data_IF_726611523794
#
_entry.id   IF_726611523794
#
_cell.length_a   1.000
_cell.length_b   1.000
_cell.length_c   1.000
_cell.angle_alpha   90.00
_cell.angle_beta   90.00
_cell.angle_gamma   90.00
#
_symmetry.space_group_name_H-M   'P 1'
#
loop_
_entity.id
_entity.type
_entity.pdbx_description
1 polymer ?
#
# COMPACT_ATOMS: atom_id res chain seq x y z
N UNK A 1 -11.48 3.53 -20.20
CA UNK A 1 -12.21 4.58 -19.94
C UNK A 1 -12.25 4.14 -18.25
N UNK A 2 -11.37 3.48 -17.61
CA UNK A 2 -11.44 3.49 -16.11
C UNK A 2 -10.08 3.51 -15.56
N UNK A 3 -8.98 3.78 -16.70
CA UNK A 3 -7.18 3.79 -15.84
C UNK A 3 -7.44 5.37 -15.47
N UNK A 4 -8.16 6.57 -16.28
CA UNK A 4 -8.11 7.58 -16.07
C UNK A 4 -8.66 8.52 -14.69
N UNK A 5 -10.22 7.45 -14.25
CA UNK A 5 -10.76 8.20 -13.18
C UNK A 5 -9.55 7.81 -11.71
N UNK A 6 -8.86 6.59 -11.85
CA UNK A 6 -8.00 6.07 -10.69
C UNK A 6 -6.45 6.93 -10.72
N UNK A 7 -6.30 8.23 -11.77
CA UNK A 7 -5.11 8.85 -11.80
C UNK A 7 -4.03 8.27 -12.37
N UNK A 8 -4.24 6.75 -13.05
CA UNK A 8 -2.93 6.29 -13.90
C UNK A 8 -2.62 6.81 -15.08
N UNK A 9 -3.52 7.49 -15.66
CA UNK A 9 -3.22 8.26 -17.29
C UNK A 9 -3.54 9.86 -16.97
N UNK A 10 -3.14 10.43 -17.74
CA UNK A 10 -3.27 12.01 -17.45
C UNK A 10 -4.55 12.23 -18.15
N UNK A 11 -5.22 12.96 -17.09
CA UNK A 11 -6.65 13.83 -17.76
C UNK A 11 -6.71 15.39 -18.45
N UNK A 12 -5.01 15.47 -18.25
CA UNK A 12 -4.93 16.82 -18.95
C UNK A 12 -3.15 16.78 -19.70
N UNK A 13 -2.59 17.03 -20.52
CA UNK A 13 -1.46 17.68 -20.98
C UNK A 13 -1.30 18.68 -21.93
N UNK A 14 0.24 19.70 -21.30
CA UNK A 14 0.20 20.48 -21.60
C UNK A 14 2.05 20.64 -22.55
N UNK A 15 1.45 21.08 -23.37
CA UNK A 15 2.96 21.31 -24.05
C UNK A 15 3.58 21.92 -23.92
N UNK A 16 5.01 21.51 -23.42
CA UNK A 16 6.28 22.39 -22.69
C UNK A 16 6.66 23.27 -24.04
N UNK A 17 6.49 23.23 -25.22
CA UNK A 17 7.07 24.26 -26.43
C UNK A 17 6.03 25.45 -26.58
N UNK A 18 4.86 25.28 -26.35
CA UNK A 18 4.02 25.59 -26.80
C UNK A 18 2.68 26.66 -24.82
N UNK A 19 2.94 25.68 -24.18
CA UNK A 19 2.07 25.99 -22.88
C UNK A 19 0.83 26.26 -23.32
N UNK A 20 0.45 25.21 -24.69
CA UNK A 20 -1.10 24.92 -24.38
C UNK A 20 -1.64 23.59 -24.27
N UNK A 21 -2.48 23.12 -23.67
CA UNK A 21 -3.73 22.16 -23.48
C UNK A 21 -3.19 21.44 -25.00
N UNK A 22 -2.94 19.93 -25.19
CA UNK A 22 -2.72 18.95 -26.08
C UNK A 22 -4.21 18.73 -26.45
N UNK A 23 -4.21 17.98 -27.24
CA UNK A 23 -5.62 17.28 -28.04
C UNK A 23 -4.98 15.67 -27.52
N UNK A 24 -5.97 15.27 -27.07
CA UNK A 24 -6.06 13.41 -27.12
C UNK A 24 -6.59 12.80 -28.23
N UNK A 25 -5.69 12.02 -28.91
CA UNK A 25 -6.30 10.93 -30.12
C UNK A 25 -5.98 9.48 -28.93
N UNK A 26 -7.55 9.35 -28.92
CA UNK A 26 -8.11 7.30 -28.66
C UNK A 26 -7.71 6.22 -29.04
N UNK A 27 -7.81 6.46 -30.62
CA UNK A 27 -7.21 5.09 -31.32
C UNK A 27 -5.47 4.95 -31.18
N UNK A 28 -4.31 5.90 -30.88
CA UNK A 28 -3.64 5.84 -31.15
C UNK A 28 -2.63 5.80 -29.23
N UNK A 29 -3.33 6.31 -28.51
CA UNK A 29 -3.34 6.86 -26.94
C UNK A 29 -2.69 7.65 -26.86
N UNK A 30 -2.73 8.92 -27.91
CA UNK A 30 -1.49 9.88 -28.07
C UNK A 30 -1.79 11.15 -27.87
N UNK A 31 -0.97 11.78 -27.16
CA UNK A 31 -1.28 13.18 -27.09
C UNK A 31 -0.33 14.59 -27.90
N UNK A 32 -0.89 15.36 -28.91
CA UNK A 32 -0.15 16.24 -29.56
C UNK A 32 -0.47 17.71 -29.41
N UNK A 33 0.26 18.07 -29.85
CA UNK A 33 -0.16 20.04 -30.16
C UNK A 33 -0.32 20.54 -31.24
N UNK A 34 -1.79 20.91 -30.98
CA UNK A 34 -2.07 21.63 -32.07
C UNK A 34 -1.41 23.36 -32.56
N UNK A 35 -0.95 23.89 -31.59
CA UNK A 35 -0.70 24.98 -31.63
C UNK A 35 0.26 25.49 -33.09
N UNK A 36 -0.42 26.62 -33.54
CA UNK A 36 0.08 27.41 -34.81
C UNK A 36 1.06 28.66 -34.01
N UNK A 37 2.34 28.90 -34.36
CA UNK A 37 3.06 30.08 -34.44
C UNK A 37 3.42 30.87 -36.06
N UNK A 38 3.74 31.93 -35.95
CA UNK A 38 4.21 32.73 -37.25
C UNK A 38 5.38 32.81 -37.28
N UNK A 39 6.21 31.86 -38.49
CA UNK A 39 7.44 32.63 -38.34
C UNK A 39 8.57 34.19 -38.81
N UNK A 40 8.57 34.77 -38.00
CA UNK A 40 8.62 36.50 -37.83
C UNK A 40 9.27 36.66 -39.40
N UNK A 41 10.06 35.89 -39.85
CA UNK A 41 11.11 36.57 -41.03
C UNK A 41 9.80 36.00 -42.64
N UNK A 42 9.29 34.79 -42.38
CA UNK A 42 8.92 34.64 -43.53
C UNK A 42 7.05 34.74 -43.82
N UNK A 43 6.27 34.79 -42.41
CA UNK A 43 5.27 34.90 -41.89
C UNK A 43 4.69 33.90 -42.04
N UNK A 44 5.16 32.42 -42.94
CA UNK A 44 4.88 31.16 -42.63
C UNK A 44 4.02 30.73 -41.14
N UNK A 45 2.77 30.18 -41.48
CA UNK A 45 2.30 29.26 -40.00
C UNK A 45 2.94 28.25 -40.24
N UNK A 46 3.59 27.78 -38.93
CA UNK A 46 4.56 26.32 -38.72
C UNK A 46 2.90 25.45 -37.60
N UNK A 47 3.07 25.09 -37.48
CA UNK A 47 2.18 23.81 -36.16
C UNK A 47 3.61 23.21 -35.54
N UNK A 48 2.83 23.31 -34.19
CA UNK A 48 3.74 22.55 -33.16
C UNK A 48 3.93 21.42 -33.60
N UNK A 49 4.90 20.66 -33.64
CA UNK A 49 5.11 18.83 -33.73
C UNK A 49 5.37 18.38 -32.25
N UNK A 50 5.06 18.58 -31.71
CA UNK A 50 5.27 17.72 -30.00
C UNK A 50 4.21 16.74 -30.04
N UNK A 51 4.38 15.46 -29.73
CA UNK A 51 3.59 14.59 -29.41
C UNK A 51 3.93 13.54 -28.40
N UNK A 52 2.80 13.37 -26.94
CA UNK A 52 3.76 12.25 -26.40
C UNK A 52 2.83 11.78 -26.29
N UNK A 53 2.79 10.32 -25.49
CA UNK A 53 2.01 8.73 -25.50
C UNK A 53 1.00 9.25 -24.07
N UNK A 54 -0.63 8.87 -24.12
CA UNK A 54 -0.34 8.92 -22.79
C UNK A 54 -0.34 7.84 -21.87
N UNK A 55 0.51 7.11 -21.55
CA UNK A 55 1.64 6.05 -20.91
C UNK A 55 2.69 6.89 -20.61
N UNK A 56 2.78 8.04 -21.08
CA UNK A 56 4.56 8.82 -20.37
C UNK A 56 4.17 9.30 -19.25
N UNK A 57 5.28 8.44 -18.52
CA UNK A 57 5.08 8.39 -16.92
C UNK A 57 4.46 8.17 -16.07
N UNK A 58 3.52 7.15 -16.41
CA UNK A 58 2.85 6.53 -15.48
C UNK A 58 3.13 4.79 -15.52
N UNK A 59 2.24 4.17 -14.64
CA UNK A 59 2.82 2.66 -14.62
C UNK A 59 2.49 2.15 -15.67
N UNK A 60 1.86 2.77 -17.06
CA UNK A 60 2.12 2.27 -18.21
C UNK A 60 3.22 1.96 -19.47
N UNK A 61 4.05 3.21 -18.44
CA UNK A 61 5.49 3.43 -19.41
C UNK A 61 6.04 2.59 -20.17
N UNK A 62 6.19 3.20 -21.92
CA UNK A 62 6.62 1.97 -22.49
C UNK A 62 6.33 0.50 -22.52
N UNK A 63 4.57 0.50 -22.29
CA UNK A 63 4.06 -0.86 -21.88
C UNK A 63 3.47 -1.02 -24.06
N UNK A 64 4.06 -2.57 -24.56
CA UNK A 64 3.77 -2.76 -25.94
C UNK A 64 2.51 -3.82 -25.67
N UNK A 65 2.05 -4.07 -24.42
CA UNK A 65 0.73 -5.10 -23.87
C UNK A 65 -0.58 -4.32 -24.45
N UNK A 66 -1.33 -4.95 -24.74
CA UNK A 66 -2.91 -4.20 -25.10
C UNK A 66 -3.05 -4.23 -23.16
N UNK A 67 -3.64 -2.73 -23.20
CA UNK A 67 -4.01 -2.73 -21.65
C UNK A 67 -5.29 -3.71 -21.12
N UNK A 68 -6.09 -4.16 -21.76
CA UNK A 68 -6.87 -5.21 -21.34
C UNK A 68 -6.20 -5.83 -20.85
N UNK A 69 -4.83 -6.87 -21.51
CA UNK A 69 -4.98 -8.12 -21.15
C UNK A 69 -3.60 -7.89 -19.51
N UNK A 70 -3.10 -6.85 -20.06
CA UNK A 70 -2.83 -6.15 -18.04
C UNK A 70 -3.51 -5.87 -17.08
N UNK A 71 -5.01 -5.51 -17.33
CA UNK A 71 -5.87 -5.60 -16.74
C UNK A 71 -6.37 -7.10 -15.83
N UNK A 72 -6.57 -8.19 -16.71
CA UNK A 72 -6.35 -9.55 -16.42
C UNK A 72 -5.42 -9.97 -15.86
N UNK A 73 -3.93 -9.44 -16.19
CA UNK A 73 -2.68 -9.97 -15.43
C UNK A 73 -2.96 -9.51 -13.99
N UNK A 74 -3.34 -8.09 -13.61
CA UNK A 74 -3.52 -7.60 -12.19
C UNK A 74 -4.69 -8.45 -11.91
N UNK A 75 -5.74 -8.49 -11.92
CA UNK A 75 -6.31 -8.92 -11.74
C UNK A 75 -6.62 -10.50 -11.25
N UNK A 76 -5.93 -11.70 -11.64
CA UNK A 76 -5.31 -12.69 -11.12
C UNK A 76 -4.03 -12.33 -10.58
N UNK A 77 -3.30 -11.88 -10.51
CA UNK A 77 -1.85 -11.11 -9.60
C UNK A 77 -2.48 -10.53 -8.08
N UNK A 78 -3.71 -10.39 -8.41
CA UNK A 78 -4.34 -9.76 -6.97
C UNK A 78 -5.65 -10.59 -6.41
N UNK A 79 -5.41 -12.25 -6.88
CA UNK A 79 -6.25 -13.66 -6.60
C UNK A 79 -5.43 -13.93 -5.50
N UNK A 80 -6.50 -14.82 -4.57
CA UNK A 80 -5.62 -15.42 -3.40
C UNK A 80 -5.01 -17.11 -4.39
N UNK A 81 -5.33 -17.31 -5.69
CA UNK A 81 -4.89 -18.14 -6.41
C UNK A 81 -3.79 -18.01 -7.40
N UNK A 82 -2.69 -17.29 -7.71
CA UNK A 82 -1.71 -16.99 -8.52
C UNK A 82 -1.80 -18.39 -9.09
N UNK A 83 -1.28 -18.85 -10.36
CA UNK A 83 -0.73 -19.22 -11.45
C UNK A 83 -0.41 -19.02 -12.49
N UNK A 84 1.08 -19.34 -12.58
CA UNK A 84 1.88 -18.27 -13.33
C UNK A 84 1.51 -18.68 -15.06
N UNK A 85 1.45 -20.17 -14.75
CA UNK A 85 1.55 -21.41 -16.03
C UNK A 85 0.01 -20.70 -16.34
N UNK A 86 -1.46 -20.30 -16.00
CA UNK A 86 -2.75 -19.60 -16.80
C UNK A 86 -2.56 -18.57 -17.49
N UNK A 87 -1.89 -17.80 -16.84
CA UNK A 87 -1.35 -16.17 -17.34
C UNK A 87 -0.29 -16.49 -18.88
N UNK A 88 0.47 -17.37 -18.77
CA UNK A 88 1.46 -17.62 -20.08
C UNK A 88 0.98 -18.18 -21.01
N UNK A 89 -0.17 -18.98 -20.49
CA UNK A 89 -1.40 -19.53 -21.59
C UNK A 89 -2.55 -19.12 -22.15
N UNK A 90 -2.71 -18.01 -21.52
CA UNK A 90 -4.12 -17.56 -21.42
C UNK A 90 -3.70 -16.27 -22.20
N UNK A 91 -2.92 -15.29 -22.11
CA UNK A 91 -2.37 -13.91 -22.03
C UNK A 91 -1.31 -14.07 -23.25
N UNK A 92 -0.80 -14.90 -23.61
CA UNK A 92 0.28 -15.41 -24.56
C UNK A 92 1.20 -14.67 -24.67
N UNK A 93 1.75 -14.65 -22.92
CA UNK A 93 3.40 -14.06 -22.32
C UNK A 93 4.25 -14.75 -22.42
N UNK A 94 5.84 -14.13 -22.41
CA UNK A 94 6.58 -14.54 -22.63
C UNK A 94 6.93 -14.76 -21.32
N UNK A 95 7.04 -15.53 -20.75
CA UNK A 95 8.02 -15.74 -19.28
C UNK A 95 8.78 -14.69 -18.50
N UNK A 96 9.89 -13.97 -19.07
CA UNK A 96 9.88 -12.78 -18.82
C UNK A 96 9.46 -11.77 -18.46
N UNK A 97 8.69 -11.46 -19.86
CA UNK A 97 7.48 -10.27 -19.65
C UNK A 97 6.70 -10.53 -18.64
N UNK A 98 6.05 -12.02 -17.83
CA UNK A 98 5.29 -11.99 -17.25
C UNK A 98 5.79 -11.86 -15.78
N UNK A 99 7.66 -11.99 -15.39
CA UNK A 99 8.04 -12.15 -14.48
C UNK A 99 8.50 -10.22 -14.12
N UNK A 100 8.76 -9.53 -15.33
CA UNK A 100 8.76 -8.58 -15.42
C UNK A 100 7.59 -7.87 -15.04
N UNK A 101 6.45 -7.44 -15.15
CA UNK A 101 5.22 -7.29 -14.56
C UNK A 101 4.88 -7.66 -13.42
N UNK A 102 5.01 -8.97 -13.08
CA UNK A 102 5.03 -9.32 -11.49
C UNK A 102 5.76 -8.23 -10.45
N UNK A 103 6.97 -7.84 -10.91
CA UNK A 103 7.84 -6.91 -10.35
C UNK A 103 7.40 -5.90 -10.12
N UNK A 104 6.78 -5.41 -11.59
CA UNK A 104 6.10 -3.59 -11.10
C UNK A 104 4.68 -3.92 -10.15
N UNK A 105 3.77 -5.01 -10.35
CA UNK A 105 2.74 -5.29 -9.19
C UNK A 105 3.29 -5.29 -8.08
N UNK A 106 4.54 -6.13 -7.99
CA UNK A 106 4.94 -6.32 -6.18
C UNK A 106 5.09 -4.76 -5.98
N UNK A 107 6.16 -3.83 -7.10
CA UNK A 107 6.56 -2.40 -6.19
C UNK A 107 5.41 -1.71 -5.90
N UNK A 108 4.80 -1.67 -6.50
CA UNK A 108 2.84 -1.02 -6.69
C UNK A 108 2.13 -1.41 -4.64
N UNK A 109 2.56 -2.76 -4.39
CA UNK A 109 1.81 -3.21 -3.49
C UNK A 109 2.80 -2.89 -2.45
N UNK A 110 4.33 -2.84 -2.45
CA UNK A 110 5.35 -2.49 -1.68
C UNK A 110 5.07 -1.23 -1.20
N UNK A 111 5.11 0.21 -2.16
CA UNK A 111 4.67 1.10 -1.87
C UNK A 111 3.52 1.70 -1.07
N UNK A 112 2.24 0.23 -1.23
CA UNK A 112 1.39 0.57 -0.58
C UNK A 112 1.11 -0.27 1.00
N UNK A 113 2.14 -1.00 1.22
CA UNK A 113 2.59 -1.68 2.27
C UNK A 113 3.28 -0.74 3.14
N UNK A 114 4.25 0.09 2.57
CA UNK A 114 4.77 1.09 3.33
C UNK A 114 4.64 2.33 3.60
N UNK A 115 2.64 2.35 3.39
CA UNK A 115 2.51 3.42 3.43
C UNK A 115 0.90 3.33 4.05
N UNK A 116 1.09 2.33 5.31
CA UNK A 116 -0.25 2.08 5.78
C UNK A 116 -0.32 3.50 6.72
N UNK A 117 -2.04 3.51 6.84
CA UNK A 117 -2.62 4.31 7.90
C UNK A 117 -2.78 4.12 9.22
N UNK A 118 -2.51 4.81 10.19
CA UNK A 118 -2.52 4.33 11.16
C UNK A 118 -3.95 4.42 11.73
N UNK A 119 -4.44 3.28 13.03
CA UNK A 119 -5.51 2.76 13.34
C UNK A 119 -6.04 3.28 15.12
N UNK A 120 -6.63 3.11 15.04
CA UNK A 120 -7.75 3.50 16.34
C UNK A 120 -8.09 4.68 16.68
N UNK A 121 -8.17 5.06 17.39
CA UNK A 121 -8.48 6.32 18.31
C UNK A 121 -9.49 6.96 19.87
N UNK A 122 -10.04 7.38 19.99
CA UNK A 122 -10.41 8.08 21.18
C UNK A 122 -11.41 6.79 21.42
N UNK A 123 -11.84 5.51 22.56
CA UNK A 123 -11.99 4.62 22.66
C UNK A 123 -12.37 3.19 21.79
N UNK A 124 -11.43 3.27 20.92
CA UNK A 124 -11.32 2.25 19.88
C UNK A 124 -10.03 1.10 20.65
N UNK A 125 -10.72 0.23 20.38
CA UNK A 125 -9.98 -1.49 20.86
C UNK A 125 -9.13 -1.36 19.68
N UNK A 126 -7.91 -1.63 20.62
CA UNK A 126 -6.47 -2.16 19.02
C UNK A 126 -5.77 -3.22 19.86
N UNK A 127 -5.56 -4.59 19.47
CA UNK A 127 -5.03 -5.84 19.72
C UNK A 127 -3.03 -5.62 19.09
N UNK A 128 -2.40 -5.02 20.19
CA UNK A 128 -0.66 -5.26 19.21
C UNK A 128 0.31 -6.45 19.93
N UNK A 129 0.88 -6.96 19.05
CA UNK A 129 1.60 -8.33 19.15
C UNK A 129 2.64 -8.14 18.58
N UNK A 130 3.79 -9.13 18.51
CA UNK A 130 4.68 -9.38 17.87
C UNK A 130 4.74 -10.66 17.27
N UNK A 131 5.65 -11.27 15.92
CA UNK A 131 5.59 -12.27 15.12
C UNK A 131 6.81 -13.12 14.73
N UNK A 132 7.43 -13.68 15.08
CA UNK A 132 8.69 -14.08 14.16
C UNK A 132 8.01 -15.10 12.95
N UNK A 133 8.69 -14.86 11.86
CA UNK A 133 8.14 -15.66 10.08
C UNK A 133 9.20 -16.31 10.10
N UNK A 134 9.52 -17.26 9.80
CA UNK A 134 10.29 -18.58 9.43
C UNK A 134 10.95 -18.99 10.76
N UNK A 135 10.35 -19.64 11.64
CA UNK A 135 11.10 -20.53 12.63
C UNK A 135 11.24 -22.08 11.78
N UNK A 136 12.34 -22.57 11.98
CA UNK A 136 12.53 -23.48 11.51
C UNK A 136 11.59 -24.56 12.65
N UNK A 137 10.82 -25.43 12.09
CA UNK A 137 10.19 -26.29 13.89
C UNK A 137 11.37 -27.66 13.48
N UNK A 138 12.00 -27.54 15.26
CA UNK A 138 12.74 -28.45 15.17
C UNK A 138 14.27 -28.39 15.12
N UNK A 139 14.79 -27.27 14.53
CA UNK A 139 15.69 -26.75 14.19
C UNK A 139 16.45 -27.67 12.94
N UNK A 140 15.02 -28.21 12.22
CA UNK A 140 16.19 -28.97 10.68
C UNK A 140 15.68 -28.45 9.75
N UNK A 141 16.08 -28.75 8.55
CA UNK A 141 15.75 -28.24 7.32
C UNK A 141 16.57 -26.74 7.03
N UNK A 142 16.11 -26.10 5.95
CA UNK A 142 16.60 -24.96 5.09
C UNK A 142 16.56 -24.08 6.29
N UNK A 143 17.84 -22.99 6.37
CA UNK A 143 17.62 -22.18 7.39
C UNK A 143 16.79 -20.73 6.34
N UNK A 144 16.06 -20.26 6.65
CA UNK A 144 15.29 -19.29 6.76
C UNK A 144 16.10 -17.67 7.45
N UNK A 145 16.23 -17.11 6.86
CA UNK A 145 16.19 -15.45 7.40
C UNK A 145 15.07 -15.38 8.33
N UNK A 146 15.11 -14.92 9.62
CA UNK A 146 14.25 -14.87 10.55
C UNK A 146 13.89 -13.18 10.62
N UNK A 147 12.80 -12.80 10.61
CA UNK A 147 11.86 -11.34 10.49
C UNK A 147 10.92 -11.44 11.33
N UNK A 148 11.19 -10.37 12.17
CA UNK A 148 10.12 -9.97 13.27
C UNK A 148 8.77 -9.32 12.67
N UNK A 149 8.07 -9.63 12.91
CA UNK A 149 6.69 -8.78 12.63
C UNK A 149 6.13 -8.05 13.79
N UNK A 150 5.98 -6.83 13.59
CA UNK A 150 4.90 -6.07 14.87
C UNK A 150 3.81 -5.74 14.15
N UNK A 151 2.94 -5.64 14.57
CA UNK A 151 1.32 -4.98 13.96
C UNK A 151 0.51 -4.93 14.90
N UNK A 152 -0.68 -4.49 14.58
CA UNK A 152 -2.14 -3.98 15.13
C UNK A 152 -3.03 -3.86 14.52
N UNK A 153 -4.51 -5.04 15.10
CA UNK A 153 -5.21 -4.89 14.92
C UNK A 153 -6.66 -4.02 15.57
N UNK A 154 -7.86 -3.45 14.84
CA UNK A 154 -8.78 -3.15 15.27
C UNK A 154 -9.85 -4.27 15.98
N UNK A 155 -10.39 -4.21 16.84
CA UNK A 155 -11.29 -5.46 17.54
C UNK A 155 -12.38 -5.28 16.62
N UNK A 156 -13.23 -3.91 16.43
CA UNK A 156 -14.55 -4.23 15.95
C UNK A 156 -14.24 -3.99 14.11
N UNK A 157 -13.35 -3.30 13.84
CA UNK A 157 -13.36 -3.01 12.25
C UNK A 157 -12.48 -3.69 11.35
N UNK A 158 -11.94 -4.39 12.15
CA UNK A 158 -10.99 -5.43 11.82
C UNK A 158 -9.56 -4.48 10.51
N UNK A 159 -9.31 -3.38 10.76
CA UNK A 159 -8.31 -2.64 10.27
C UNK A 159 -7.09 -2.66 11.17
N UNK A 160 -6.16 -2.85 10.07
CA UNK A 160 -5.00 -3.34 10.68
C UNK A 160 -3.74 -2.85 9.91
N UNK A 161 -2.22 -2.81 11.35
CA UNK A 161 -0.92 -2.41 10.24
C UNK A 161 -0.35 -3.90 10.35
N UNK A 162 0.62 -3.87 9.63
CA UNK A 162 1.58 -4.69 10.02
C UNK A 162 3.21 -4.16 9.61
N UNK A 163 4.37 -4.35 10.20
CA UNK A 163 5.33 -3.57 10.33
C UNK A 163 6.50 -4.86 10.11
N UNK A 164 7.35 -5.11 8.99
CA UNK A 164 9.04 -5.45 9.33
C UNK A 164 10.00 -5.38 10.34
N UNK A 165 10.29 -5.72 11.47
CA UNK A 165 11.40 -5.36 11.71
C UNK A 165 12.66 -5.07 11.26
N UNK A 166 12.96 -4.80 10.33
CA UNK A 166 14.18 -4.66 9.55
C UNK A 166 14.88 -3.53 8.94
N UNK A 167 16.59 -3.63 8.82
CA UNK A 167 16.88 -2.02 8.22
C UNK A 167 17.00 -0.87 9.17
N UNK A 168 16.05 0.07 8.24
CA UNK A 168 16.08 1.27 8.96
C UNK A 168 14.88 1.58 10.22
N UNK A 169 14.04 0.41 10.02
CA UNK A 169 13.20 0.37 11.29
C UNK A 169 13.62 -0.20 12.68
N UNK A 170 14.49 -0.92 12.47
CA UNK A 170 15.73 -1.69 13.82
C UNK A 170 15.31 -3.25 13.96
N UNK A 171 15.68 -4.28 13.86
CA UNK A 171 16.22 -5.71 13.94
C UNK A 171 15.12 -5.90 15.04
N UNK A 172 15.46 -5.08 16.21
CA UNK A 172 15.37 -5.99 17.50
C UNK A 172 13.30 -5.24 18.26
N UNK A 173 13.54 -6.44 18.82
CA UNK A 173 11.78 -5.63 19.66
C UNK A 173 11.78 -5.16 20.73
N UNK A 174 12.96 -3.96 20.65
CA UNK A 174 12.87 -3.18 22.06
C UNK A 174 11.97 -2.41 21.88
N UNK A 175 11.98 -1.98 23.35
CA UNK A 175 11.09 -0.33 23.34
C UNK A 175 11.45 0.46 22.72
N UNK A 176 12.85 1.06 22.47
CA UNK A 176 13.13 1.88 21.43
C UNK A 176 12.75 1.78 19.99
N UNK A 177 12.52 0.63 19.91
CA UNK A 177 12.04 0.45 17.93
C UNK A 177 10.59 0.19 17.98
N UNK A 178 9.81 -0.36 19.35
CA UNK A 178 8.23 -1.08 19.25
C UNK A 178 7.55 0.58 19.57
N UNK A 179 8.06 1.35 20.74
CA UNK A 179 7.44 2.70 21.17
C UNK A 179 7.15 3.55 19.79
N UNK A 180 8.18 4.35 19.18
CA UNK A 180 7.85 4.89 17.90
C UNK A 180 6.97 4.53 17.04
N UNK A 181 6.86 3.10 17.03
CA UNK A 181 5.63 2.79 15.71
C UNK A 181 4.48 2.69 16.18
N UNK A 182 4.18 2.05 17.74
CA UNK A 182 2.95 2.37 18.50
C UNK A 182 2.27 3.95 18.29
N UNK A 183 3.13 5.01 18.77
CA UNK A 183 2.80 5.95 18.12
C UNK A 183 2.43 6.56 16.88
N UNK A 184 3.22 6.05 15.90
CA UNK A 184 2.86 6.16 14.04
C UNK A 184 1.95 5.48 14.02
N UNK A 185 1.51 4.45 14.46
CA UNK A 185 0.38 3.54 13.65
C UNK A 185 -0.92 3.66 14.57
N UNK A 186 -0.87 3.75 15.81
CA UNK A 186 -1.78 3.56 17.01
C UNK A 186 -2.15 5.32 17.31
N UNK A 187 -3.03 5.67 16.99
CA UNK A 187 -3.91 6.58 17.28
C UNK A 187 -4.06 7.24 19.11
N UNK A 188 -3.26 8.09 19.49
CA UNK A 188 -3.60 8.48 20.76
C UNK A 188 -4.83 8.58 21.40
N UNK A 189 -5.59 7.92 22.63
CA UNK A 189 -6.86 7.69 23.12
C UNK A 189 -7.33 6.38 22.94
N UNK A 190 -6.52 5.39 22.42
CA UNK A 190 -6.77 4.09 21.87
C UNK A 190 -7.03 3.17 22.95
N UNK A 191 -7.18 2.20 23.29
CA UNK A 191 -7.35 1.04 24.48
C UNK A 191 -6.51 -0.15 23.72
N UNK A 192 -5.12 -0.07 24.30
CA UNK A 192 -4.30 -1.20 23.92
C UNK A 192 -4.27 -1.97 24.37
N UNK A 193 -4.26 -3.43 23.93
CA UNK A 193 -4.19 -4.57 24.12
C UNK A 193 -3.20 -5.61 23.68
N UNK A 194 -2.00 -5.70 24.90
CA UNK A 194 -0.50 -6.51 24.55
C UNK A 194 -0.65 -7.38 25.58
N UNK A 195 0.85 -8.34 25.43
CA UNK A 195 1.41 -8.50 26.26
C UNK A 195 2.02 -8.50 27.02
N UNK A 196 2.23 -8.85 28.49
CA UNK A 196 2.53 -8.10 29.92
C UNK A 196 4.42 -8.03 29.53
N UNK A 197 4.73 -7.34 28.17
CA UNK A 197 6.14 -7.06 27.55
C UNK A 197 6.54 -5.90 28.74
N UNK A 198 7.61 -5.97 28.44
CA UNK A 198 8.48 -4.89 29.36
C UNK A 198 8.26 -3.76 28.63
N UNK A 199 8.70 -3.37 27.75
CA UNK A 199 8.61 -2.69 26.54
C UNK A 199 7.59 -1.89 26.63
N UNK A 200 5.94 -2.28 26.75
CA UNK A 200 4.55 -1.52 26.58
C UNK A 200 4.38 -0.68 28.05
N UNK A 201 5.50 -0.90 29.58
CA UNK A 201 4.99 -0.48 30.55
C UNK A 201 4.94 0.91 30.38
N UNK A 202 5.06 2.24 29.23
CA UNK A 202 5.36 3.36 29.31
C UNK A 202 3.76 4.17 28.20
N UNK A 203 3.12 2.88 28.16
CA UNK A 203 1.60 3.20 27.35
C UNK A 203 0.98 4.13 27.99
N UNK A 204 0.71 4.05 29.32
CA UNK A 204 0.40 4.58 30.15
C UNK A 204 0.15 6.20 30.17
N UNK A 205 1.75 6.58 30.15
CA UNK A 205 2.50 7.71 30.48
C UNK A 205 2.32 8.78 28.86
N UNK A 206 1.91 7.88 28.09
CA UNK A 206 1.43 7.89 26.28
C UNK A 206 -0.37 8.26 25.61
N UNK A 207 -0.40 8.39 26.92
CA UNK A 207 -2.08 8.77 26.49
C UNK A 207 -2.45 7.51 25.68
N UNK A 208 -2.18 6.42 26.12
CA UNK A 208 -2.94 5.13 26.06
C UNK A 208 -3.71 4.60 27.05
N UNK A 209 -4.88 3.94 26.89
CA UNK A 209 -5.36 3.19 28.19
C UNK A 209 -4.62 1.67 27.87
N UNK A 210 -3.65 1.16 28.83
CA UNK A 210 -3.14 0.00 28.51
C UNK A 210 -3.88 -0.99 29.51
N UNK A 211 -4.13 -2.38 28.75
CA UNK A 211 -4.55 -3.82 29.34
C UNK A 211 -3.29 -4.66 28.80
N UNK A 212 -2.72 -5.54 29.81
CA UNK A 212 -1.74 -6.55 29.72
C UNK A 212 -2.27 -8.07 29.84
N UNK A 213 -2.42 -8.92 28.62
CA UNK A 213 -2.54 -9.48 29.18
C UNK A 213 -1.05 -11.03 29.17
N UNK A 214 -1.86 -11.67 30.70
CA UNK A 214 0.20 -12.91 31.23
C UNK A 214 -0.18 -13.97 30.20
N UNK A 215 0.54 -14.23 29.14
CA UNK A 215 0.55 -15.17 28.62
C UNK A 215 1.17 -16.50 28.74
N UNK A 216 1.91 -15.81 30.34
CA UNK A 216 2.47 -17.07 31.03
C UNK A 216 1.08 -17.88 31.86
N UNK A 217 0.46 -16.85 32.14
CA UNK A 217 -0.81 -17.90 33.16
C UNK A 217 -1.96 -18.20 32.08
N UNK A 218 -2.27 -17.35 31.60
CA UNK A 218 -3.53 -17.28 30.83
C UNK A 218 -3.57 -17.00 29.42
N UNK A 219 -4.37 -17.51 28.47
CA UNK A 219 -5.04 -17.25 27.38
C UNK A 219 -6.26 -15.83 26.92
N UNK A 220 -6.88 -15.94 27.88
CA UNK A 220 -7.85 -14.64 27.82
C UNK A 220 -8.05 -14.18 29.52
N UNK A 221 -7.94 -13.50 30.27
CA UNK A 221 -7.52 -12.57 31.47
C UNK A 221 -8.54 -13.23 32.47
N UNK A 222 -8.42 -14.00 33.24
CA UNK A 222 -9.12 -14.82 34.27
C UNK A 222 -10.06 -14.23 35.20
N UNK A 223 -9.69 -12.87 35.06
CA UNK A 223 -10.92 -12.24 35.91
C UNK A 223 -11.78 -10.83 34.73
N UNK A 224 -11.17 -11.12 33.50
CA UNK A 224 -12.24 -10.22 32.69
C UNK A 224 -12.01 -10.93 31.17
N UNK A 225 -12.98 -11.87 31.13
CA UNK A 225 -13.16 -12.24 29.68
C UNK A 225 -13.02 -11.70 28.05
N UNK A 226 -13.07 -10.13 28.55
CA UNK A 226 -13.16 -9.48 27.14
C UNK A 226 -11.83 -8.89 26.89
N UNK A 227 -11.16 -9.33 27.56
CA UNK A 227 -9.31 -9.03 27.58
C UNK A 227 -8.40 -10.12 26.82
N UNK A 228 -8.13 -10.25 25.74
CA UNK A 228 -7.35 -11.10 25.01
C UNK A 228 -7.45 -10.68 23.77
N UNK A 229 -6.04 -11.10 22.94
CA UNK A 229 -5.44 -10.96 21.42
C UNK A 229 -5.55 -11.86 20.45
N UNK A 230 -6.50 -12.53 20.54
CA UNK A 230 -6.80 -13.61 19.70
C UNK A 230 -7.33 -12.99 18.72
N UNK A 231 -7.73 -11.72 18.19
CA UNK A 231 -7.81 -10.85 16.72
C UNK A 231 -6.38 -11.13 16.03
N UNK A 232 -5.63 -10.60 16.93
CA UNK A 232 -3.90 -10.66 16.40
C UNK A 232 -3.16 -11.99 16.31
N UNK A 233 -3.52 -13.19 16.86
CA UNK A 233 -3.05 -14.10 17.01
C UNK A 233 -3.01 -15.03 15.58
N UNK A 234 -5.03 -14.65 15.25
CA UNK A 234 -5.36 -15.03 13.77
C UNK A 234 -4.69 -14.95 13.12
N UNK A 235 -4.44 -13.33 12.70
CA UNK A 235 -3.73 -12.90 11.85
C UNK A 235 -2.38 -12.80 11.58
N UNK A 236 -1.36 -13.50 12.76
CA UNK A 236 -0.65 -14.19 12.62
C UNK A 236 -0.41 -15.38 12.16
N UNK A 237 -1.18 -16.37 12.32
CA UNK A 237 -1.65 -17.94 11.91
C UNK A 237 -1.47 -17.58 10.23
N UNK A 238 -2.92 -16.25 10.31
CA UNK A 238 -2.69 -16.54 8.48
C UNK A 238 -1.92 -16.12 7.91
N UNK A 239 -1.18 -15.06 8.06
CA UNK A 239 0.08 -15.12 7.53
C UNK A 239 0.78 -15.34 7.23
N UNK A 240 1.42 -16.32 8.65
CA UNK A 240 2.21 -17.65 8.49
C UNK A 240 1.70 -18.56 7.55
N UNK A 241 0.91 -19.00 7.61
CA UNK A 241 -0.11 -20.10 6.96
C UNK A 241 0.59 -19.58 4.99
N UNK A 242 0.20 -18.28 4.32
CA UNK A 242 0.45 -18.02 3.34
C UNK A 242 1.58 -17.65 3.50
N UNK A 243 2.96 -17.53 3.83
CA UNK A 243 4.29 -17.02 3.99
C UNK A 243 4.96 -18.95 3.55
N UNK A 244 4.87 -19.82 4.55
CA UNK A 244 5.10 -20.80 4.46
C UNK A 244 4.50 -21.78 3.44
N UNK A 245 5.11 -21.70 2.07
CA UNK A 245 4.99 -21.81 1.11
C UNK A 245 6.49 -22.83 0.66
N UNK A 246 6.53 -24.28 0.38
CA UNK A 246 7.73 -24.40 -0.38
C UNK A 246 8.41 -23.55 -1.20
N UNK A 247 10.12 -23.18 -1.03
CA UNK A 247 10.44 -23.15 -2.22
C UNK A 247 10.20 -20.81 -2.42
N UNK A 248 9.73 -20.44 -1.32
CA UNK A 248 10.06 -18.90 -1.22
C UNK A 248 11.60 -18.87 -0.47
N UNK A 249 12.03 -17.77 -1.39
CA UNK A 249 13.26 -17.20 -0.90
C UNK A 249 12.83 -16.06 0.11
N UNK A 250 13.68 -15.98 0.80
CA UNK A 250 13.36 -14.77 1.92
C UNK A 250 13.85 -13.57 1.54
N UNK A 251 14.36 -13.05 -0.07
CA UNK A 251 14.59 -12.22 -0.79
C UNK A 251 13.34 -11.64 -1.09
N UNK A 252 12.16 -12.07 -1.29
CA UNK A 252 10.56 -11.73 -2.18
C UNK A 252 9.63 -12.00 -0.45
N UNK A 253 10.28 -11.93 0.92
CA UNK A 253 9.20 -12.15 1.59
C UNK A 253 8.41 -10.80 1.78
N UNK A 254 8.73 -10.01 1.41
CA UNK A 254 7.79 -8.40 1.27
C UNK A 254 6.95 -8.57 0.08
N UNK A 255 7.20 -9.23 -0.53
CA UNK A 255 6.45 -9.01 -1.89
C UNK A 255 5.01 -9.91 -2.12
N UNK A 256 5.43 -11.05 -1.14
CA UNK A 256 4.30 -12.14 -0.67
C UNK A 256 3.69 -11.07 0.79
N UNK A 257 4.23 -10.64 1.57
CA UNK A 257 3.56 -10.15 2.65
C UNK A 257 2.81 -9.01 1.99
N UNK A 258 3.14 -8.41 1.43
CA UNK A 258 2.62 -7.13 0.87
C UNK A 258 1.38 -7.60 -0.18
N UNK A 259 1.47 -8.74 -0.85
CA UNK A 259 -0.14 -9.52 -1.70
C UNK A 259 -0.76 -9.42 -0.75
N UNK A 260 -0.42 -10.40 0.30
CA UNK A 260 -1.09 -11.10 1.00
C UNK A 260 -2.12 -9.59 1.82
N UNK A 261 -1.96 -9.08 2.36
CA UNK A 261 -2.17 -7.78 3.21
C UNK A 261 -3.23 -7.00 2.30
N UNK A 262 -2.57 -7.05 1.37
CA UNK A 262 -3.27 -5.95 0.12
C UNK A 262 -5.02 -6.96 -0.15
N UNK A 263 -4.42 -8.03 -0.46
CA UNK A 263 -5.79 -9.09 -0.64
C UNK A 263 -6.69 -9.19 0.18
N UNK A 264 -6.36 -9.43 1.68
CA UNK A 264 -7.05 -9.92 2.68
C UNK A 264 -7.57 -8.77 2.99
N UNK A 265 -7.17 -7.29 3.23
CA UNK A 265 -7.51 -6.18 3.76
C UNK A 265 -9.08 -5.87 4.01
N UNK A 266 -9.62 -5.31 5.00
CA UNK A 266 -10.90 -5.72 5.24
C UNK A 266 -11.69 -4.63 4.46
N UNK A 267 -11.15 -3.37 4.40
CA UNK A 267 -11.78 -2.33 3.68
C UNK A 267 -11.62 -2.90 1.44
N UNK A 268 -10.47 -3.47 1.16
CA UNK A 268 -10.46 -3.96 -0.22
C UNK A 268 -11.44 -5.20 -0.46
N UNK A 269 -12.37 -5.23 -0.91
CA UNK A 269 -13.25 -6.09 -1.92
C UNK A 269 -12.88 -6.77 -2.89
N UNK A 270 -13.52 -7.86 -3.64
CA UNK A 270 -12.75 -8.42 -5.13
C UNK A 270 -13.60 -7.59 -5.73
N UNK A 271 -14.48 -6.90 -5.75
CA UNK A 271 -14.99 -5.74 -6.57
C UNK A 271 -14.41 -4.00 -7.01
N UNK A 272 -13.49 -3.86 -5.58
CA UNK A 272 -12.84 -2.54 -5.85
C UNK A 272 -11.00 -3.05 -5.48
N UNK A 273 -10.88 -4.12 -5.59
CA UNK A 273 -9.15 -4.48 -5.29
C UNK A 273 -8.47 -3.70 -6.28
N UNK A 274 -8.87 -3.74 -8.00
CA UNK A 274 -8.25 -3.43 -8.86
C UNK A 274 -8.11 -1.91 -8.71
N UNK A 275 -9.38 -1.26 -8.43
CA UNK A 275 -9.25 0.34 -8.24
C UNK A 275 -8.29 0.56 -7.13
N UNK A 276 -8.56 -0.26 -5.94
CA UNK A 276 -7.10 0.32 -4.87
C UNK A 276 -5.65 0.23 -5.17
N UNK A 277 -5.63 -0.67 -6.43
CA UNK A 277 -4.43 -0.83 -6.53
C UNK A 277 -3.94 0.27 -7.89
N UNK A 278 -4.24 0.35 -8.42
CA UNK A 278 -4.25 1.67 -9.76
C UNK A 278 -4.50 2.97 -9.14
N UNK A 279 -5.03 3.15 -7.85
CA UNK A 279 -4.78 4.13 -7.39
C UNK A 279 -3.31 4.37 -6.68
N UNK A 280 -3.17 2.97 -6.30
CA UNK A 280 -1.58 3.43 -5.67
C UNK A 280 -0.35 3.32 -6.76
N UNK A 281 -0.58 2.31 -7.91
CA UNK A 281 0.19 2.55 -9.17
C UNK A 281 0.05 4.20 -9.43
N UNK A 282 -0.93 5.00 -9.68
CA UNK A 282 -0.76 6.48 -9.76
C UNK A 282 -0.19 7.01 -9.04
N UNK A 283 -0.11 7.02 -7.88
CA UNK A 283 0.92 7.56 -6.68
C UNK A 283 2.33 7.51 -6.98
N UNK A 284 2.44 6.13 -7.07
CA UNK A 284 4.00 5.68 -7.06
C UNK A 284 4.63 6.00 -8.39
N UNK A 285 3.99 6.15 -9.84
CA UNK A 285 4.05 6.22 -11.09
C UNK A 285 3.07 7.49 -11.46
N UNK A 286 3.09 8.55 -10.60
CA UNK A 286 2.49 9.51 -11.45
C UNK A 286 2.66 10.44 -12.69
N UNK A 287 1.86 10.49 -13.88
CA UNK A 287 1.92 10.69 -15.43
C UNK A 287 2.10 11.77 -15.27
N UNK A 288 3.26 12.23 -16.38
CA UNK A 288 4.09 13.65 -16.66
C UNK A 288 3.07 14.15 -17.72
N UNK A 289 1.99 15.28 -17.01
CA UNK A 289 1.27 15.56 -18.36
C UNK A 289 0.62 16.22 -17.49
N UNK A 290 -0.48 15.95 -16.00
CA UNK A 290 -1.28 17.13 -15.63
C UNK A 290 -0.30 17.68 -14.17
N UNK A 291 -0.51 19.03 -14.20
CA UNK A 291 -0.96 19.31 -13.14
C UNK A 291 -2.19 19.11 -12.62
N UNK A 292 -2.45 18.31 -11.21
CA UNK A 292 -3.39 17.94 -10.57
C UNK A 292 -3.97 19.48 -9.85
N UNK A 293 -5.20 19.88 -10.87
CA UNK A 293 -5.08 21.62 -10.09
C UNK A 293 -5.33 20.73 -8.27
N UNK A 294 -5.03 21.61 -7.68
CA UNK A 294 -5.24 21.60 -6.56
C UNK A 294 -6.67 22.02 -5.95
N UNK A 295 -7.70 21.38 -5.47
CA UNK A 295 -9.18 22.39 -5.60
C UNK A 295 -9.01 22.37 -4.15
N UNK A 296 -9.36 24.40 -4.60
CA UNK A 296 -8.69 25.04 -3.08
C UNK A 296 -9.85 25.33 -2.20
N UNK A 297 -10.80 24.11 -2.09
CA UNK A 297 -11.99 24.09 -0.82
C UNK A 297 -12.19 22.67 0.03
N UNK A 298 -10.65 22.64 0.16
CA UNK A 298 -10.53 21.62 1.34
C UNK A 298 -9.33 21.99 2.41
N UNK A 299 -9.18 22.63 2.85
CA UNK A 299 -8.91 23.69 3.98
C UNK A 299 -9.81 24.19 5.08
N UNK A 300 -9.79 23.19 6.14
CA UNK A 300 -9.68 23.40 7.44
C UNK A 300 -11.00 25.01 7.64
N UNK A 301 -11.96 24.05 8.44
CA UNK A 301 -12.92 25.18 9.46
C UNK A 301 -12.64 24.54 10.64
N UNK A 302 -11.76 25.37 10.99
CA UNK A 302 -10.96 25.10 12.53
C UNK A 302 -11.72 26.53 12.86
N UNK A 303 -12.47 26.43 14.10
CA UNK A 303 -13.23 27.88 14.33
C UNK A 303 -12.12 28.10 15.26
N UNK A 304 -12.10 29.46 15.26
CA UNK A 304 -11.36 30.37 16.07
C UNK A 304 -12.28 30.97 17.01
N UNK A 305 -12.02 30.24 18.34
CA UNK A 305 -12.23 31.34 19.72
C UNK A 305 -12.38 32.54 19.84
N UNK A 306 -12.93 33.65 19.83
CA UNK A 306 -13.00 34.97 20.58
C UNK A 306 -12.58 34.57 21.70
N UNK A 307 -11.61 35.05 22.07
CA UNK A 307 -11.55 35.68 23.33
C UNK A 307 -11.21 37.46 23.50
N UNK A 308 -12.31 37.62 23.67
CA UNK A 308 -13.03 38.94 24.70
C UNK A 308 -12.48 39.08 26.07
N UNK A 309 -11.19 40.11 26.17
CA UNK A 309 -11.07 40.83 27.16
C UNK A 309 -11.73 42.26 27.15
N UNK A 310 -13.37 42.30 27.94
CA UNK A 310 -13.36 43.21 29.13
C UNK A 310 -14.68 43.02 29.72
#
# INVERSE_FOLDING_TARGET
MEAKHHGVLPSVVVCPRCNKECSFREDKHLWYCSATRVIPKTKKRKVCNYTVSDYHGSFLHRCSIPPWKLLLFINHFLSHTWDHKTILDCLQFSSKTSVDWRSFCCEVLDAWFTNQPAIGGQGIEVENDETLIARCKYERGRILKQVWLFGGIERASKKRFVVALTGEVGKQRDRATLLPLIEKYIIKGSIIYSDSWGAYSKLKELNYIHHQINHSQNFVDPDNTAIHTQNIERLWRDIKDHVKRPGIRSSYLYQYLAQYLFISDPTITSKNRVHYFLKEAARLYPPQGGRVRADPKAEVTSSGDELELV
#
